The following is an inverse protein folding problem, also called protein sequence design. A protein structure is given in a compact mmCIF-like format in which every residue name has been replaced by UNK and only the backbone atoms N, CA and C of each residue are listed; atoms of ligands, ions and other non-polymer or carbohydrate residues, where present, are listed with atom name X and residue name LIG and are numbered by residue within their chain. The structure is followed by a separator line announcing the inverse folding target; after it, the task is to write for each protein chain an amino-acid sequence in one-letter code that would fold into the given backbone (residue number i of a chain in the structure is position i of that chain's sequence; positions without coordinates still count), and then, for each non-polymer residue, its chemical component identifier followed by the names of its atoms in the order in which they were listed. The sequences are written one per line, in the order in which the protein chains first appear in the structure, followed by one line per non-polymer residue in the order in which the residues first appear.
data_IF_773012577796
#
_entry.id   IF_773012577796
#
_cell.length_a   1.000
_cell.length_b   1.000
_cell.length_c   1.000
_cell.angle_alpha   90.00
_cell.angle_beta   90.00
_cell.angle_gamma   90.00
#
_symmetry.space_group_name_H-M   'P 1'
#
loop_
_entity.id
_entity.type
_entity.pdbx_description
1 polymer ?
#
# COMPACT_ATOMS: atom_id res chain seq x y z
N UNK A 1 8.25 16.55 -9.34
CA UNK A 1 8.83 15.37 -7.76
C UNK A 1 8.73 13.56 -8.23
N UNK A 2 7.67 13.08 -8.92
CA UNK A 2 6.98 11.69 -9.24
C UNK A 2 8.08 11.06 -10.00
N UNK A 3 8.97 11.43 -11.03
CA UNK A 3 9.82 11.48 -11.99
C UNK A 3 11.15 10.63 -11.23
N UNK A 4 11.30 11.45 -10.34
CA UNK A 4 12.50 11.47 -9.91
C UNK A 4 12.64 9.83 -8.78
N UNK A 5 11.32 9.08 -8.63
CA UNK A 5 11.28 7.68 -7.92
C UNK A 5 11.70 6.81 -8.36
N UNK A 6 11.65 7.08 -10.17
CA UNK A 6 11.52 5.62 -11.02
C UNK A 6 12.73 5.54 -11.15
N UNK A 7 13.61 6.23 -11.42
CA UNK A 7 15.05 6.02 -11.83
C UNK A 7 16.01 5.28 -10.90
N UNK A 8 15.41 6.00 -9.75
CA UNK A 8 16.20 5.69 -7.99
C UNK A 8 16.03 4.34 -8.09
N UNK A 9 14.61 3.66 -8.28
CA UNK A 9 14.11 2.51 -8.27
C UNK A 9 14.73 1.37 -9.08
N UNK A 10 14.87 1.63 -10.04
CA UNK A 10 15.92 1.15 -11.05
C UNK A 10 17.30 0.99 -10.60
N UNK A 11 18.07 2.13 -9.68
CA UNK A 11 19.47 2.34 -9.41
C UNK A 11 19.18 0.74 -8.33
N UNK A 12 18.37 1.19 -7.48
CA UNK A 12 18.36 0.00 -5.85
C UNK A 12 17.82 -1.06 -7.09
N UNK A 13 17.28 -1.48 -7.90
CA UNK A 13 17.07 -2.80 -8.23
C UNK A 13 18.48 -3.47 -8.70
N UNK A 14 18.85 -2.21 -9.71
CA UNK A 14 20.40 -2.88 -9.99
C UNK A 14 21.78 -3.48 -9.13
N UNK A 15 21.03 -2.89 -7.93
CA UNK A 15 21.91 -3.05 -6.46
C UNK A 15 21.29 -5.19 -6.01
N UNK A 16 20.51 -4.90 -5.95
CA UNK A 16 19.83 -6.15 -5.65
C UNK A 16 20.19 -7.67 -6.63
N UNK A 17 20.26 -9.15 -6.71
CA UNK A 17 20.61 -10.13 -7.17
C UNK A 17 18.76 -10.72 -7.01
N UNK A 18 18.35 -9.84 -8.62
CA UNK A 18 16.62 -9.73 -8.35
C UNK A 18 16.99 -10.77 -9.59
N UNK A 19 15.95 -11.86 -9.68
CA UNK A 19 15.51 -12.54 -11.45
C UNK A 19 15.00 -11.55 -11.96
N UNK A 20 14.63 -12.03 -13.44
CA UNK A 20 14.15 -10.97 -14.49
C UNK A 20 12.39 -10.66 -14.30
N UNK A 21 11.99 -12.37 -13.58
CA UNK A 21 10.74 -12.36 -13.08
C UNK A 21 10.30 -11.31 -11.89
N UNK A 22 11.57 -11.14 -10.86
CA UNK A 22 11.59 -10.50 -9.67
C UNK A 22 10.80 -8.56 -10.22
N UNK A 23 11.99 -8.08 -11.10
CA UNK A 23 11.91 -7.40 -12.17
C UNK A 23 10.83 -6.83 -12.57
N UNK A 24 10.17 -8.08 -13.24
CA UNK A 24 9.35 -7.49 -13.98
C UNK A 24 7.65 -7.64 -13.10
N UNK A 25 7.56 -8.66 -12.39
CA UNK A 25 6.16 -7.97 -11.20
C UNK A 25 6.74 -6.73 -10.41
N UNK A 26 7.83 -6.55 -9.76
CA UNK A 26 8.20 -4.91 -9.35
C UNK A 26 7.45 -3.89 -10.39
N UNK A 27 8.13 -3.98 -11.66
CA UNK A 27 7.31 -2.90 -12.29
C UNK A 27 6.32 -2.93 -12.85
N UNK A 28 5.32 -4.03 -12.88
CA UNK A 28 3.79 -3.82 -12.77
C UNK A 28 3.58 -3.10 -11.59
N UNK A 29 3.95 -3.32 -10.40
CA UNK A 29 3.30 -3.00 -9.13
C UNK A 29 3.57 -1.47 -9.17
N UNK A 30 4.45 -0.96 -9.14
CA UNK A 30 4.69 0.58 -9.80
C UNK A 30 4.41 1.00 -10.40
N UNK A 31 3.71 0.78 -11.99
CA UNK A 31 2.44 0.99 -13.03
C UNK A 31 1.56 0.86 -12.18
N UNK A 32 0.65 0.41 -11.47
CA UNK A 32 -0.22 -0.20 -10.83
C UNK A 32 -0.12 0.98 -9.72
N UNK A 33 0.86 1.30 -8.62
CA UNK A 33 0.55 2.03 -7.90
C UNK A 33 0.48 3.95 -8.13
N UNK A 34 1.29 3.61 -9.18
CA UNK A 34 1.35 5.36 -9.79
C UNK A 34 -0.12 5.23 -10.62
N UNK A 35 -0.94 4.75 -11.13
CA UNK A 35 -2.40 4.55 -11.62
C UNK A 35 -3.56 4.92 -10.71
N UNK A 36 -2.69 4.15 -9.25
CA UNK A 36 -4.02 4.45 -7.83
C UNK A 36 -3.47 5.86 -7.44
N UNK A 37 -2.90 6.19 -7.44
CA UNK A 37 -2.35 8.02 -6.66
C UNK A 37 -2.98 8.09 -4.97
N UNK A 38 -3.25 8.91 -4.83
CA UNK A 38 -3.88 9.07 -3.52
C UNK A 38 -5.43 8.37 -2.99
N UNK A 39 -5.00 7.39 -1.90
CA UNK A 39 -6.22 6.73 -1.52
C UNK A 39 -7.64 7.40 -0.74
N UNK A 40 -8.73 7.02 -1.43
CA UNK A 40 -9.68 8.13 -0.36
C UNK A 40 -10.72 6.62 0.37
N UNK A 41 -11.42 6.50 1.21
CA UNK A 41 -12.53 5.12 2.07
C UNK A 41 -13.14 5.27 0.91
N UNK A 42 -14.38 6.20 0.45
CA UNK A 42 -15.01 6.17 -0.76
C UNK A 42 -14.86 5.42 -2.22
N UNK A 43 -13.23 5.35 -2.36
CA UNK A 43 -13.16 4.76 -3.68
C UNK A 43 -13.01 2.91 -3.34
N UNK A 44 -13.03 2.82 -2.33
CA UNK A 44 -12.54 1.16 -1.95
C UNK A 44 -13.52 0.15 -1.54
N UNK A 45 -14.01 -0.59 -2.59
CA UNK A 45 -15.36 -1.47 -2.25
C UNK A 45 -14.92 -2.74 -1.48
N UNK A 46 -15.19 -3.23 -0.47
CA UNK A 46 -15.10 -4.49 0.24
C UNK A 46 -15.68 -5.70 -0.76
N UNK A 47 -14.93 -6.09 -1.21
CA UNK A 47 -15.52 -7.66 -1.52
C UNK A 47 -15.49 -8.97 -1.09
N UNK A 48 -15.03 -9.33 0.16
CA UNK A 48 -14.47 -10.64 1.10
C UNK A 48 -13.26 -10.20 2.37
N UNK A 49 -13.47 -10.88 3.26
CA UNK A 49 -12.97 -11.04 4.00
C UNK A 49 -11.60 -12.19 4.11
N UNK A 50 -10.34 -11.53 4.30
CA UNK A 50 -9.39 -12.45 3.70
C UNK A 50 -8.82 -12.82 5.65
N UNK A 51 -8.76 -12.14 6.56
CA UNK A 51 -8.75 -12.78 8.19
C UNK A 51 -8.80 -11.97 8.96
N UNK A 52 -8.65 -11.60 10.19
CA UNK A 52 -9.01 -11.34 11.38
C UNK A 52 -7.54 -11.46 11.96
N UNK A 53 -6.89 -10.48 13.16
CA UNK A 53 -6.08 -10.91 13.72
C UNK A 53 -6.15 -9.44 14.91
N UNK A 54 -5.23 -9.72 15.79
CA UNK A 54 -5.29 -8.87 17.28
C UNK A 54 -5.74 -7.36 17.17
N UNK A 55 -4.90 -6.81 15.82
CA UNK A 55 -4.78 -5.21 15.20
C UNK A 55 -5.93 -5.20 14.37
N UNK A 56 -7.34 -6.20 14.28
CA UNK A 56 -8.48 -5.55 13.42
C UNK A 56 -8.37 -6.72 12.26
N UNK A 57 -8.94 -6.11 10.96
CA UNK A 57 -9.69 -7.27 10.17
C UNK A 57 -8.63 -6.64 8.92
N UNK A 58 -8.29 -7.85 7.93
CA UNK A 58 -8.05 -7.75 6.53
C UNK A 58 -9.19 -8.03 5.52
N UNK A 59 -9.85 -6.96 4.81
CA UNK A 59 -10.46 -7.24 3.36
C UNK A 59 -9.74 -6.99 2.42
N UNK A 60 -10.44 -8.22 1.28
CA UNK A 60 -10.09 -7.55 -0.23
C UNK A 60 -10.68 -6.65 -0.51
N UNK A 61 -10.54 -6.06 -0.86
CA UNK A 61 -10.95 -5.02 -2.05
C UNK A 61 -10.87 -4.80 -2.83
N UNK A 62 -11.95 -3.59 -3.76
CA UNK A 62 -11.66 -3.04 -5.01
C UNK A 62 -11.23 -1.85 -5.06
N UNK A 63 -10.17 -1.09 -5.73
CA UNK A 63 -10.25 0.64 -6.07
C UNK A 63 -11.21 0.56 -7.03
N UNK A 64 -12.18 1.78 -6.91
CA UNK A 64 -12.88 1.95 -7.92
C UNK A 64 -12.64 2.35 -9.35
N UNK A 65 -11.81 3.55 -9.15
CA UNK A 65 -10.97 4.42 -10.27
C UNK A 65 -10.05 3.34 -11.59
N UNK A 66 -9.19 2.26 -10.37
CA UNK A 66 -8.43 1.47 -11.62
C UNK A 66 -8.42 0.27 -11.45
N UNK A 67 -9.58 -0.15 -10.99
CA UNK A 67 -10.25 -1.42 -11.07
C UNK A 67 -9.04 -2.04 -10.18
N UNK A 68 -8.34 -2.02 -9.59
CA UNK A 68 -7.27 -2.79 -9.05
C UNK A 68 -7.55 -3.05 -7.68
N UNK A 69 -7.38 -4.72 -7.33
CA UNK A 69 -7.88 -5.48 -6.44
C UNK A 69 -6.17 -5.09 -5.35
N UNK A 70 -6.97 -4.94 -3.71
CA UNK A 70 -5.99 -4.66 -2.56
C UNK A 70 -6.11 -5.59 -1.59
N UNK A 71 -4.78 -5.59 -0.52
CA UNK A 71 -5.73 -6.47 0.74
C UNK A 71 -5.15 -4.75 1.64
N UNK A 72 -6.52 -4.73 2.43
CA UNK A 72 -6.65 -3.37 2.95
C UNK A 72 -6.97 -3.85 4.32
N UNK A 73 -6.12 -3.83 5.33
CA UNK A 73 -5.89 -3.88 6.72
C UNK A 73 -6.73 -2.68 7.33
N UNK A 74 -7.80 -2.96 8.11
CA UNK A 74 -8.35 -2.24 9.40
C UNK A 74 -8.04 -2.29 10.43
N UNK A 75 -7.43 -1.05 11.04
CA UNK A 75 -7.06 -0.78 12.37
C UNK A 75 -7.60 -0.08 13.21
N UNK A 76 -8.92 -0.74 14.32
CA UNK A 76 -9.60 0.29 15.02
C UNK A 76 -8.75 0.70 16.06
N UNK A 77 -8.37 2.06 16.08
CA UNK A 77 -7.60 2.99 17.09
C UNK A 77 -8.46 4.07 17.49
N UNK A 78 -8.80 4.42 18.98
CA UNK A 78 -9.66 5.23 19.44
C UNK A 78 -8.21 5.98 20.17
N UNK A 79 -7.65 6.94 19.48
CA UNK A 79 -6.41 7.72 19.84
C UNK A 79 -6.68 9.19 19.34
N UNK A 80 -6.49 9.94 19.71
CA UNK A 80 -6.34 11.98 19.32
C UNK A 80 -5.73 11.85 18.26
N UNK A 81 -6.67 12.78 17.39
CA UNK A 81 -6.29 13.18 15.99
C UNK A 81 -4.42 13.09 16.50
N UNK A 82 -4.04 13.74 16.85
CA UNK A 82 -2.50 14.05 16.42
C UNK A 82 -1.83 13.02 16.28
N UNK A 83 -1.70 11.76 17.28
CA UNK A 83 -1.34 10.70 17.71
C UNK A 83 -1.67 9.24 16.26
N UNK A 84 -2.81 9.75 15.70
CA UNK A 84 -3.04 9.27 13.87
C UNK A 84 -2.28 9.86 13.00
N UNK A 85 -2.12 11.14 13.07
CA UNK A 85 -1.24 11.84 12.04
C UNK A 85 0.22 11.44 11.86
N UNK A 86 0.63 10.88 13.40
CA UNK A 86 1.79 11.36 14.19
C UNK A 86 2.47 9.40 12.81
N UNK A 87 1.09 8.21 13.32
CA UNK A 87 1.48 6.58 12.53
C UNK A 87 1.21 7.10 11.39
N UNK A 88 0.29 7.71 10.72
CA UNK A 88 0.47 8.04 8.91
C UNK A 88 1.42 8.95 8.33
N UNK A 89 2.30 9.46 9.25
CA UNK A 89 3.45 10.30 8.81
C UNK A 89 4.74 8.54 9.01
N UNK A 90 4.98 8.47 9.78
CA UNK A 90 5.88 7.08 9.88
C UNK A 90 5.35 5.98 8.94
N UNK A 91 4.44 5.42 8.67
CA UNK A 91 3.58 4.98 7.65
C UNK A 91 4.29 5.26 6.24
N UNK A 92 4.53 6.73 5.72
CA UNK A 92 5.25 6.77 4.71
C UNK A 92 6.07 6.46 4.38
N UNK A 93 7.17 5.48 5.37
CA UNK A 93 8.23 5.59 5.05
C UNK A 93 8.39 3.87 4.22
N UNK A 94 6.91 3.25 4.50
CA UNK A 94 6.52 1.99 3.35
C UNK A 94 6.38 2.20 2.15
N UNK A 95 6.37 3.79 1.74
CA UNK A 95 6.69 4.06 0.10
C UNK A 95 7.62 3.40 -0.54
N UNK A 96 8.97 4.03 0.38
CA UNK A 96 10.22 3.65 -0.13
C UNK A 96 11.23 1.60 0.29
N UNK A 97 10.25 1.24 0.62
CA UNK A 97 10.46 -0.63 1.21
C UNK A 97 9.85 -1.55 -0.17
N UNK A 98 11.04 -1.06 -1.65
CA UNK A 98 10.83 -1.82 -2.61
C UNK A 98 11.19 -3.28 -2.77
N UNK A 99 11.10 -3.55 -2.42
CA UNK A 99 11.97 -5.36 -2.25
C UNK A 99 10.93 -6.23 -2.99
N UNK A 100 11.13 -7.07 -4.04
CA UNK A 100 10.25 -8.11 -4.54
C UNK A 100 10.32 -9.47 -3.46
N UNK A 101 10.63 -9.28 -2.03
CA UNK A 101 10.58 -10.41 -1.25
C UNK A 101 9.34 -8.80 0.15
N UNK A 102 8.82 -8.25 -0.49
CA UNK A 102 8.10 -7.05 0.68
C UNK A 102 6.48 -6.76 -0.21
N UNK A 103 5.62 -7.12 0.37
CA UNK A 103 4.44 -7.18 -0.24
C UNK A 103 4.51 -5.28 -0.26
N UNK A 104 3.83 -5.10 -1.59
CA UNK A 104 3.71 -3.74 -1.85
C UNK A 104 2.63 -3.05 -1.71
N UNK A 105 3.25 -2.18 -1.36
CA UNK A 105 2.67 -0.78 -0.45
C UNK A 105 1.93 0.58 -1.37
N UNK A 106 0.64 0.38 -1.60
CA UNK A 106 -0.30 1.56 -2.05
C UNK A 106 -0.15 2.66 -1.19
N UNK A 107 -0.57 2.89 -0.24
CA UNK A 107 -0.51 3.35 1.19
C UNK A 107 -1.61 3.22 2.06
N UNK A 108 -1.36 4.35 2.85
CA UNK A 108 -2.44 4.54 4.26
C UNK A 108 -3.20 6.04 4.54
N UNK A 109 -4.76 5.88 5.17
CA UNK A 109 -5.32 7.08 5.55
C UNK A 109 -5.83 6.51 7.16
N UNK A 110 -6.60 7.75 7.48
CA UNK A 110 -7.02 7.14 8.61
C UNK A 110 -8.55 8.44 8.39
N UNK A 111 -9.11 7.51 8.54
CA UNK A 111 -11.11 7.87 8.83
C UNK A 111 -11.86 7.45 9.88
N UNK A 112 -12.11 8.66 10.97
CA UNK A 112 -13.11 8.71 12.28
C UNK A 112 -11.53 7.72 13.65
N UNK A 113 -12.37 6.35 13.89
CA UNK A 113 -11.85 5.75 14.78
C UNK A 113 -10.69 4.83 13.80
N UNK A 114 -10.51 4.99 12.72
CA UNK A 114 -10.12 3.61 11.50
C UNK A 114 -8.76 4.50 11.21
N UNK A 115 -7.48 3.42 11.18
CA UNK A 115 -6.57 3.53 9.98
C UNK A 115 -6.37 2.29 9.18
N UNK A 116 -6.47 2.66 7.61
CA UNK A 116 -6.86 1.65 6.70
C UNK A 116 -4.92 1.84 6.26
N UNK A 117 -4.62 0.58 5.83
CA UNK A 117 -3.07 0.26 4.98
C UNK A 117 -3.64 -0.67 4.27
N UNK A 118 -3.24 0.31 2.84
CA UNK A 118 -4.19 -0.30 1.52
C UNK A 118 -2.62 -1.31 0.97
N UNK A 119 -2.56 -2.13 0.39
CA UNK A 119 -1.48 -3.44 -0.11
C UNK A 119 -2.08 -4.42 -1.02
N UNK A 120 -0.90 -4.69 -2.33
CA UNK A 120 -0.85 -5.67 -3.07
C UNK A 120 -1.55 -7.12 -2.33
N UNK A 121 -2.59 -7.23 -3.52
CA UNK A 121 -2.90 -8.64 -2.77
C UNK A 121 -2.17 -10.09 -3.45
N UNK A 122 -1.32 -11.04 -2.80
CA UNK A 122 -1.25 -11.85 -3.36
C UNK A 122 -2.01 -12.95 -3.65
#
# INVERSE_FOLDING_TARGET
VQEVCIERLKEEFNQLDCTDKQKDRMEEFFKSKQAVGELKQDDLVNICELGQGNGGVVWKVRHKPTDKIMARKLIYLEVKPALKSQIIRELKVLHQCNSPYIVGFYGAFAVEAQISICMEYM
#
